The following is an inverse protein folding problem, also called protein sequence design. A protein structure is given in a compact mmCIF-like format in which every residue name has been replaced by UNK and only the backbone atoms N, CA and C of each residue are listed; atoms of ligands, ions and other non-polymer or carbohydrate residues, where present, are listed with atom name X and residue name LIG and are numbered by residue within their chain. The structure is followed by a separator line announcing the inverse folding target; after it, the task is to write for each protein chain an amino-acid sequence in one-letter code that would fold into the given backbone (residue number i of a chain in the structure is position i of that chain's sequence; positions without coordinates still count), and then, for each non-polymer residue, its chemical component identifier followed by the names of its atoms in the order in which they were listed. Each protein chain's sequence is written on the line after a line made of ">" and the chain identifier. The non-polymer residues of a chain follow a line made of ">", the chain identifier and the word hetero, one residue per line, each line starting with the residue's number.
data_IF_783035006641
#
_entry.id   IF_783035006641
#
_cell.length_a   1.000
_cell.length_b   1.000
_cell.length_c   1.000
_cell.angle_alpha   90.00
_cell.angle_beta   90.00
_cell.angle_gamma   90.00
#
_symmetry.space_group_name_H-M   'P 1'
#
loop_
_entity.id
_entity.type
_entity.pdbx_description
1 polymer ?
#
# COMPACT_ATOMS: atom_id res chain seq x y z
N UNK A 1 -33.65 -26.35 6.25
CA UNK A 1 -31.94 -25.74 6.97
C UNK A 1 -31.39 -24.94 5.40
N UNK A 2 -32.37 -23.69 5.90
CA UNK A 2 -31.34 -22.60 4.85
C UNK A 2 -30.43 -21.63 4.98
N UNK A 3 -29.64 -21.70 4.55
CA UNK A 3 -28.25 -21.57 4.94
C UNK A 3 -28.07 -20.10 3.97
N UNK A 4 -28.73 -19.12 4.45
CA UNK A 4 -28.61 -17.36 3.75
C UNK A 4 -26.84 -17.45 4.06
N UNK A 5 -26.60 -17.94 5.20
CA UNK A 5 -24.90 -16.92 4.67
C UNK A 5 -24.12 -17.58 3.61
N UNK A 6 -24.29 -18.65 3.00
CA UNK A 6 -23.15 -19.30 2.33
C UNK A 6 -23.51 -18.09 0.70
N UNK A 7 -25.05 -17.87 0.43
CA UNK A 7 -25.22 -16.87 -0.70
C UNK A 7 -24.70 -15.67 -0.19
N UNK A 8 -25.16 -15.17 0.61
CA UNK A 8 -24.04 -13.81 0.86
C UNK A 8 -22.67 -13.55 0.11
N UNK A 9 -21.65 -14.97 1.23
CA UNK A 9 -20.40 -14.79 0.90
C UNK A 9 -20.23 -15.25 -0.64
N UNK A 10 -20.89 -15.79 -1.31
CA UNK A 10 -20.84 -16.51 -2.52
C UNK A 10 -20.73 -14.95 -3.20
N UNK A 11 -22.23 -14.38 -3.23
CA UNK A 11 -22.22 -13.11 -3.77
C UNK A 11 -21.19 -12.22 -3.48
N UNK A 12 -20.37 -11.90 -2.32
CA UNK A 12 -19.38 -11.05 -1.92
C UNK A 12 -18.15 -11.59 -2.80
N UNK A 13 -18.02 -12.66 -2.79
CA UNK A 13 -16.81 -13.19 -3.49
C UNK A 13 -16.97 -13.05 -4.81
N UNK A 14 -18.16 -12.82 -5.60
CA UNK A 14 -18.32 -12.61 -7.30
C UNK A 14 -18.44 -11.40 -7.29
N UNK A 15 -18.43 -10.44 -6.49
CA UNK A 15 -18.51 -9.28 -6.74
C UNK A 15 -17.20 -8.33 -6.59
N UNK A 16 -16.21 -9.33 -5.49
CA UNK A 16 -14.44 -8.96 -5.22
C UNK A 16 -14.14 -9.33 -6.69
N UNK A 17 -14.20 -10.52 -6.94
CA UNK A 17 -13.64 -10.83 -8.43
C UNK A 17 -14.19 -9.90 -9.46
N UNK A 18 -15.05 -9.66 -9.82
CA UNK A 18 -15.72 -8.54 -10.79
C UNK A 18 -14.92 -7.96 -11.00
N UNK A 19 -14.82 -7.02 -9.44
CA UNK A 19 -13.92 -5.85 -9.88
C UNK A 19 -12.30 -5.73 -9.39
N UNK A 20 -11.98 -6.92 -9.16
CA UNK A 20 -10.72 -7.28 -9.25
C UNK A 20 -10.12 -7.09 -11.20
N UNK A 21 -11.21 -8.12 -11.69
CA UNK A 21 -10.87 -8.22 -13.11
C UNK A 21 -11.15 -7.11 -14.31
N UNK A 22 -12.00 -5.74 -13.41
CA UNK A 22 -12.56 -4.76 -14.38
C UNK A 22 -11.02 -3.69 -13.92
N UNK A 23 -10.35 -3.88 -12.83
CA UNK A 23 -9.06 -3.32 -12.50
C UNK A 23 -8.16 -3.70 -13.46
N UNK A 24 -7.98 -5.14 -13.74
CA UNK A 24 -7.17 -5.79 -14.57
C UNK A 24 -7.43 -5.64 -15.89
N UNK A 25 -9.08 -5.61 -16.56
CA UNK A 25 -8.76 -5.04 -17.79
C UNK A 25 -8.55 -3.69 -17.43
N UNK A 26 -8.28 -2.54 -17.03
CA UNK A 26 -8.48 -1.52 -17.38
C UNK A 26 -6.92 -1.09 -17.35
N UNK A 27 -6.09 -2.10 -16.68
CA UNK A 27 -4.50 -1.88 -16.75
C UNK A 27 -4.13 -2.47 -17.99
N UNK A 28 -4.73 -3.89 -18.81
CA UNK A 28 -4.34 -3.95 -19.39
C UNK A 28 -4.34 -3.73 -21.04
N UNK A 29 -3.56 -4.14 -21.84
CA UNK A 29 -2.56 -5.11 -21.88
C UNK A 29 -1.14 -5.02 -21.37
N UNK A 30 -0.48 -4.10 -20.87
CA UNK A 30 0.35 -3.48 -20.94
C UNK A 30 1.09 -2.74 -19.59
N UNK A 31 -0.03 -2.71 -18.60
CA UNK A 31 -0.10 -2.12 -17.56
C UNK A 31 -0.05 -2.96 -16.08
N UNK A 32 0.08 -2.55 -15.06
CA UNK A 32 -0.04 -3.53 -14.15
C UNK A 32 -0.88 -3.27 -12.73
N UNK A 33 -1.22 -4.05 -12.10
CA UNK A 33 -2.48 -4.16 -11.38
C UNK A 33 -1.43 -4.40 -9.37
N UNK A 34 -1.10 -3.34 -9.28
CA UNK A 34 -0.60 -3.78 -7.72
C UNK A 34 -1.38 -3.21 -6.65
N UNK A 35 -1.52 -4.44 -5.68
CA UNK A 35 -1.97 -4.43 -4.52
C UNK A 35 -1.28 -4.63 -2.96
N UNK A 36 -1.84 -3.62 -2.25
CA UNK A 36 -0.86 -4.19 -1.05
C UNK A 36 -1.21 -5.72 -0.67
N UNK A 37 -0.27 -6.17 0.43
CA UNK A 37 -0.27 -7.69 0.38
C UNK A 37 0.90 -7.85 2.19
N UNK A 38 0.46 -6.53 3.23
CA UNK A 38 0.97 -6.30 3.95
C UNK A 38 0.96 -7.48 5.09
N UNK A 39 1.95 -7.67 6.02
CA UNK A 39 1.81 -8.95 6.69
C UNK A 39 2.78 -8.65 8.19
N UNK A 40 3.46 -7.38 8.10
CA UNK A 40 4.17 -7.16 9.72
C UNK A 40 4.78 -8.35 10.04
N UNK A 41 4.96 -9.46 9.27
CA UNK A 41 5.56 -10.86 9.88
C UNK A 41 7.04 -10.11 10.56
N UNK A 42 7.56 -9.58 10.14
CA UNK A 42 9.35 -9.10 10.36
C UNK A 42 9.36 -8.59 11.84
N UNK A 43 8.08 -7.92 11.83
CA UNK A 43 7.78 -7.21 13.43
C UNK A 43 7.30 -7.93 14.22
N UNK A 44 7.00 -9.08 13.96
CA UNK A 44 6.10 -10.10 15.18
C UNK A 44 7.42 -11.39 15.26
N UNK A 45 8.25 -11.17 14.24
CA UNK A 45 9.33 -12.38 14.75
C UNK A 45 8.88 -13.62 13.93
N UNK A 46 7.75 -13.42 13.07
CA UNK A 46 7.30 -14.65 12.15
C UNK A 46 8.31 -14.97 10.82
N UNK A 47 8.30 -16.19 10.58
CA UNK A 47 8.31 -16.34 8.90
C UNK A 47 8.14 -16.04 8.35
N UNK A 48 8.37 -15.37 6.97
CA UNK A 48 7.27 -14.80 6.23
C UNK A 48 8.01 -15.66 4.60
N UNK A 49 6.32 -16.44 4.03
CA UNK A 49 6.18 -17.07 2.82
C UNK A 49 6.05 -16.37 1.46
N UNK A 50 6.13 -15.39 0.88
CA UNK A 50 5.60 -15.01 -0.09
C UNK A 50 4.11 -15.41 -0.79
N UNK A 51 4.28 -16.71 -0.74
CA UNK A 51 3.30 -17.67 -1.70
C UNK A 51 2.22 -18.11 -0.30
N UNK A 52 2.99 -18.35 0.99
CA UNK A 52 1.75 -18.73 1.99
C UNK A 52 1.47 -17.64 2.99
N UNK A 53 2.03 -16.75 3.17
CA UNK A 53 1.89 -15.59 4.34
C UNK A 53 0.81 -14.67 4.32
N UNK A 54 -0.88 -15.03 4.53
CA UNK A 54 -1.76 -14.32 3.91
C UNK A 54 -1.68 -12.63 4.41
N UNK A 55 -2.31 -12.03 3.57
CA UNK A 55 -2.31 -10.21 3.62
C UNK A 55 -3.33 -9.86 4.79
N UNK A 56 -2.91 -8.94 5.87
CA UNK A 56 -3.65 -8.47 6.80
C UNK A 56 -4.24 -7.19 6.43
N UNK A 57 -4.58 -6.53 5.43
CA UNK A 57 -5.02 -5.16 4.67
C UNK A 57 -5.95 -4.96 3.88
N UNK A 58 -6.97 -6.40 3.83
CA UNK A 58 -8.48 -6.29 2.94
C UNK A 58 -8.21 -7.70 2.93
N UNK A 59 -9.25 -7.95 2.72
CA UNK A 59 -10.29 -8.75 1.76
C UNK A 59 -9.63 -9.00 0.30
N UNK A 60 -9.97 -8.29 -0.42
CA UNK A 60 -9.82 -7.74 -1.69
C UNK A 60 -8.40 -8.50 -2.27
N UNK A 61 -7.48 -7.63 -1.09
CA UNK A 61 -6.04 -8.04 -1.41
C UNK A 61 -5.31 -8.77 -1.38
N UNK A 62 -6.08 -9.69 -0.61
CA UNK A 62 -5.63 -11.22 -0.22
C UNK A 62 -6.16 -12.32 -1.62
N UNK A 63 -7.21 -11.98 -2.23
CA UNK A 63 -7.97 -12.37 -2.61
C UNK A 63 -7.37 -12.64 -4.26
N UNK A 64 -6.62 -10.86 -4.20
CA UNK A 64 -6.02 -10.78 -5.17
C UNK A 64 -4.65 -11.49 -5.32
N UNK A 65 -3.79 -11.38 -4.28
CA UNK A 65 -2.69 -12.12 -4.00
C UNK A 65 -2.88 -13.37 -4.28
N UNK A 66 -3.75 -14.48 -4.08
CA UNK A 66 -4.29 -15.96 -4.55
C UNK A 66 -4.81 -15.87 -5.85
N UNK A 67 -4.72 -14.83 -7.28
CA UNK A 67 -5.33 -15.40 -8.11
C UNK A 67 -4.08 -15.94 -8.97
N UNK A 68 -4.33 -16.03 -10.32
CA UNK A 68 -3.63 -17.20 -10.99
C UNK A 68 -2.62 -16.11 -11.38
N UNK A 69 -1.47 -15.86 -11.69
CA UNK A 69 -0.26 -15.40 -12.30
C UNK A 69 0.02 -14.14 -11.69
N UNK A 70 0.01 -13.79 -10.37
CA UNK A 70 0.29 -13.28 -8.86
C UNK A 70 1.56 -13.25 -8.87
N UNK A 71 2.36 -11.85 -8.86
CA UNK A 71 3.70 -12.31 -7.71
C UNK A 71 3.67 -11.39 -6.39
N UNK A 72 4.34 -11.46 -5.74
CA UNK A 72 4.44 -10.99 -4.65
C UNK A 72 6.33 -10.44 -3.88
N UNK A 73 5.88 -9.38 -3.75
CA UNK A 73 7.53 -8.94 -2.92
C UNK A 73 8.05 -9.50 -2.15
N UNK A 74 9.05 -9.55 -2.19
CA UNK A 74 10.04 -10.39 -0.47
C UNK A 74 9.94 -9.68 0.91
N UNK A 75 8.71 -8.47 0.56
CA UNK A 75 9.50 -7.39 2.31
C UNK A 75 8.09 -8.08 3.35
N UNK A 76 8.98 -8.17 3.95
CA UNK A 76 8.10 -9.00 5.32
C UNK A 76 7.53 -8.07 6.34
N UNK A 77 7.45 -6.78 5.88
CA UNK A 77 6.57 -6.24 6.58
C UNK A 77 5.35 -5.50 5.50
N UNK A 78 6.02 -4.52 4.44
CA UNK A 78 4.94 -3.98 3.50
C UNK A 78 4.93 -4.77 2.10
N UNK A 79 4.88 -5.80 1.97
CA UNK A 79 5.00 -6.66 0.60
C UNK A 79 3.69 -6.05 -0.16
N UNK A 80 3.73 -6.39 -1.41
CA UNK A 80 3.28 -5.88 -2.54
C UNK A 80 2.39 -7.22 -3.63
N UNK A 81 1.29 -7.05 -3.75
CA UNK A 81 0.76 -8.21 -5.10
C UNK A 81 1.31 -8.09 -6.55
N UNK A 82 1.58 -8.36 -7.57
CA UNK A 82 1.44 -7.53 -8.83
C UNK A 82 1.48 -8.67 -9.59
N UNK A 83 0.08 -8.06 -10.89
CA UNK A 83 -0.16 -9.03 -11.97
C UNK A 83 0.00 -7.61 -13.18
N UNK A 84 1.06 -7.82 -14.09
CA UNK A 84 0.74 -7.23 -15.06
C UNK A 84 1.97 -7.59 -15.61
N UNK A 85 2.84 -6.09 -17.30
CA UNK A 85 3.83 -6.74 -17.82
C UNK A 85 5.41 -6.71 -17.24
N UNK A 86 5.10 -5.83 -16.05
CA UNK A 86 6.58 -5.54 -15.13
C UNK A 86 6.40 -5.98 -14.02
N UNK A 87 5.99 -6.66 -13.52
CA UNK A 87 5.47 -7.73 -12.65
C UNK A 87 6.65 -8.04 -11.73
N UNK A 88 8.12 -8.04 -12.49
CA UNK A 88 9.49 -8.63 -11.84
C UNK A 88 10.44 -7.72 -11.82
N UNK A 89 9.59 -6.35 -12.29
CA UNK A 89 10.14 -4.87 -11.84
C UNK A 89 9.82 -4.81 -10.37
N UNK A 90 8.50 -4.54 -10.32
CA UNK A 90 7.66 -4.07 -9.10
C UNK A 90 8.06 -4.92 -7.68
N UNK A 91 7.93 -6.65 -8.18
CA UNK A 91 8.37 -7.49 -6.79
C UNK A 91 9.80 -7.54 -6.18
N UNK A 92 10.79 -6.54 -7.17
CA UNK A 92 12.42 -6.66 -6.47
C UNK A 92 12.40 -5.51 -5.94
N UNK A 93 11.70 -5.81 -4.42
CA UNK A 93 12.27 -4.58 -3.62
C UNK A 93 13.26 -4.74 -2.67
N UNK A 94 13.62 -3.43 -2.66
CA UNK A 94 15.27 -3.37 -1.84
C UNK A 94 14.71 -3.50 -0.15
N UNK A 95 15.71 -3.32 0.62
CA UNK A 95 15.57 -3.53 2.05
C UNK A 95 15.19 -2.41 2.91
N UNK A 96 14.42 -1.42 2.37
CA UNK A 96 14.16 -0.25 3.00
C UNK A 96 12.48 -0.38 2.64
N UNK A 97 11.61 -0.11 3.36
CA UNK A 97 10.08 -0.35 3.01
C UNK A 97 10.04 0.87 2.00
N UNK A 98 10.43 2.09 2.73
CA UNK A 98 10.24 3.62 2.14
C UNK A 98 11.11 4.00 1.67
N UNK A 99 12.38 3.42 1.66
CA UNK A 99 13.38 3.69 0.85
C UNK A 99 13.66 3.64 -0.72
N UNK A 100 14.98 3.97 -0.98
CA UNK A 100 15.85 3.33 -2.11
C UNK A 100 15.27 1.85 -2.59
N UNK A 101 14.69 1.56 -3.72
CA UNK A 101 14.35 0.40 -4.41
C UNK A 101 13.04 -0.26 -3.76
N UNK A 102 12.64 0.79 -2.65
CA UNK A 102 10.78 0.23 -2.46
C UNK A 102 10.12 0.39 -2.97
N UNK A 103 9.09 -0.53 -3.62
CA UNK A 103 7.72 -0.43 -4.16
C UNK A 103 7.13 1.00 -4.26
N UNK A 104 7.06 2.02 -3.35
CA UNK A 104 6.73 3.36 -3.59
C UNK A 104 7.82 4.20 -4.05
N UNK A 105 9.05 3.84 -4.27
CA UNK A 105 9.79 4.42 -5.42
C UNK A 105 9.83 4.22 -6.32
N UNK A 106 9.42 2.80 -6.50
CA UNK A 106 9.01 2.29 -7.89
C UNK A 106 7.61 2.99 -8.56
N UNK A 107 6.90 3.23 -7.91
CA UNK A 107 5.26 3.71 -8.22
C UNK A 107 5.74 5.29 -8.26
N UNK A 108 6.78 6.44 -7.86
CA UNK A 108 7.22 7.50 -8.26
C UNK A 108 7.54 7.56 -9.68
N UNK A 109 8.69 6.46 -9.54
CA UNK A 109 9.64 6.49 -10.74
C UNK A 109 8.63 6.46 -11.95
N UNK A 110 7.69 5.44 -12.19
CA UNK A 110 7.05 4.99 -13.53
C UNK A 110 5.50 6.24 -12.59
N UNK A 111 5.05 7.10 -12.39
CA UNK A 111 3.98 8.22 -12.46
C UNK A 111 2.69 7.42 -12.37
N UNK A 112 2.73 6.07 -11.08
CA UNK A 112 1.89 5.50 -11.52
C UNK A 112 0.81 6.00 -10.55
N UNK A 113 -0.95 5.90 -10.69
CA UNK A 113 -2.06 6.20 -10.31
C UNK A 113 -2.00 5.11 -9.11
N UNK A 114 -2.10 5.93 -7.94
CA UNK A 114 -2.82 5.44 -6.46
C UNK A 114 -4.30 5.46 -6.41
N UNK A 115 -5.27 4.88 -6.04
CA UNK A 115 -6.51 4.22 -6.05
C UNK A 115 -6.70 3.73 -5.16
N UNK A 116 -8.02 4.97 -4.70
CA UNK A 116 -8.86 4.54 -3.41
C UNK A 116 -9.81 4.13 -3.41
N UNK A 117 -10.28 3.21 -3.11
CA UNK A 117 -11.94 2.27 -3.07
C UNK A 117 -12.58 2.59 -1.76
N UNK A 118 -13.29 3.39 -1.98
CA UNK A 118 -14.14 3.27 -0.24
C UNK A 118 -13.88 4.76 0.16
N UNK A 119 -14.72 5.03 1.07
CA UNK A 119 -14.81 5.94 2.24
C UNK A 119 -13.33 6.74 2.92
N UNK A 120 -12.92 5.66 3.43
CA UNK A 120 -11.76 6.02 4.06
C UNK A 120 -10.90 6.38 3.03
N UNK A 121 -9.84 7.49 3.29
CA UNK A 121 -8.45 7.53 2.63
C UNK A 121 -7.44 7.29 3.26
N UNK A 122 -6.74 5.88 3.21
CA UNK A 122 -5.94 5.40 3.53
C UNK A 122 -4.24 5.44 2.90
N UNK A 123 -4.26 6.53 3.23
CA UNK A 123 -2.58 6.77 1.88
C UNK A 123 -1.12 5.87 2.93
N UNK A 124 -0.87 4.73 2.31
CA UNK A 124 0.59 4.54 2.82
C UNK A 124 1.59 4.83 2.30
N UNK A 125 1.22 5.35 0.86
CA UNK A 125 2.33 6.28 0.08
C UNK A 125 2.79 7.54 0.97
N UNK A 126 2.08 8.32 1.89
CA UNK A 126 2.64 9.47 2.47
C UNK A 126 4.03 9.10 3.49
N UNK A 127 3.83 7.95 3.83
CA UNK A 127 5.59 7.18 4.57
C UNK A 127 6.47 7.41 3.86
N UNK A 128 6.11 7.31 2.65
CA UNK A 128 7.49 7.50 1.61
C UNK A 128 7.68 8.86 1.30
N UNK A 129 6.68 9.81 0.90
CA UNK A 129 6.89 11.19 1.08
C UNK A 129 7.71 11.26 2.63
N UNK A 130 7.23 11.11 3.91
CA UNK A 130 7.68 11.92 4.94
C UNK A 130 9.23 11.18 5.20
N UNK A 131 9.77 9.82 4.70
CA UNK A 131 10.76 9.31 4.20
C UNK A 131 11.74 10.03 4.18
N UNK A 132 11.20 10.62 2.84
CA UNK A 132 12.05 11.45 1.91
C UNK A 132 12.90 12.49 2.46
N UNK A 133 11.89 13.23 3.26
CA UNK A 133 11.66 14.44 4.02
C UNK A 133 12.02 14.68 5.45
N UNK A 134 12.73 13.22 5.62
CA UNK A 134 12.96 12.83 6.97
C UNK A 134 12.53 14.00 8.08
N UNK A 135 10.79 13.33 8.18
CA UNK A 135 10.03 14.17 9.47
C UNK A 135 10.60 13.91 10.82
N UNK A 136 10.96 15.01 11.56
CA UNK A 136 11.35 14.29 12.66
C UNK A 136 10.15 13.84 14.01
N UNK A 137 9.17 13.28 13.46
CA UNK A 137 8.03 12.83 14.33
C UNK A 137 8.74 10.96 13.68
N UNK A 138 8.97 10.36 12.88
CA UNK A 138 9.97 9.31 12.62
C UNK A 138 11.09 8.78 12.80
N UNK A 139 11.34 7.24 12.69
CA UNK A 139 12.35 6.81 13.16
C UNK A 139 13.14 5.92 12.10
N UNK A 140 13.87 5.34 12.01
CA UNK A 140 14.47 4.23 11.22
C UNK A 140 14.80 2.96 12.26
N UNK A 141 14.07 2.01 12.08
CA UNK A 141 14.24 0.49 13.04
C UNK A 141 14.60 -0.42 11.96
N UNK A 142 15.34 -1.10 11.98
CA UNK A 142 15.88 -2.49 11.79
C UNK A 142 14.70 -3.69 12.56
N UNK A 143 14.18 -4.19 10.94
CA UNK A 143 13.92 -5.39 11.73
C UNK A 143 14.08 -6.68 11.12
N UNK A 144 14.68 -8.25 11.93
CA UNK A 144 15.13 -8.95 11.12
C UNK A 144 14.29 -10.18 11.22
N UNK A 145 14.17 -10.85 10.12
CA UNK A 145 13.55 -11.84 10.50
C UNK A 145 13.88 -12.93 9.10
N UNK A 146 13.00 -14.21 8.76
CA UNK A 146 13.29 -15.22 7.97
C UNK A 146 12.34 -15.28 6.88
N UNK A 147 12.83 -15.32 5.43
CA UNK A 147 12.14 -15.57 4.04
C UNK A 147 11.97 -16.82 3.83
N UNK A 148 11.26 -17.76 3.81
CA UNK A 148 10.80 -18.98 3.05
C UNK A 148 10.69 -18.86 1.89
N UNK A 149 11.20 -19.83 1.08
CA UNK A 149 11.01 -20.07 -0.43
C UNK A 149 11.18 -21.28 -0.82
N UNK A 150 10.22 -22.17 -0.80
CA UNK A 150 9.73 -23.50 -1.19
C UNK A 150 10.67 -24.20 -0.08
N UNK A 151 12.23 -24.89 0.19
CA UNK A 151 12.96 -25.77 1.30
C UNK A 151 13.89 -24.26 1.83
N UNK A 152 14.02 -23.10 1.04
CA UNK A 152 15.14 -22.45 1.27
C UNK A 152 14.52 -21.09 2.41
N UNK A 153 15.16 -20.81 3.35
CA UNK A 153 15.33 -20.48 4.26
C UNK A 153 16.06 -19.32 4.35
N UNK A 154 15.92 -17.62 4.14
CA UNK A 154 16.52 -16.83 3.74
C UNK A 154 16.61 -16.14 5.09
N UNK A 155 18.16 -15.46 5.83
CA UNK A 155 17.81 -14.47 6.92
C UNK A 155 17.79 -13.04 5.85
N UNK A 156 16.96 -12.14 6.31
CA UNK A 156 16.76 -10.65 6.27
C UNK A 156 16.11 -9.87 7.01
N UNK A 157 16.87 -8.55 6.40
CA UNK A 157 16.79 -7.58 7.51
C UNK A 157 15.86 -6.35 6.74
N UNK A 158 15.05 -5.38 6.91
CA UNK A 158 14.19 -4.78 6.46
C UNK A 158 14.04 -3.46 7.60
N UNK A 159 14.69 -2.45 6.90
CA UNK A 159 14.66 -1.19 7.48
C UNK A 159 12.83 -0.55 6.84
N UNK A 160 12.31 0.01 8.47
CA UNK A 160 11.33 0.65 8.27
C UNK A 160 11.28 2.01 9.27
N UNK A 161 10.75 3.11 8.63
CA UNK A 161 10.72 4.34 9.42
C UNK A 161 9.57 4.24 9.90
N UNK A 162 9.71 3.76 11.34
CA UNK A 162 8.57 3.69 12.08
C UNK A 162 8.35 5.29 12.58
N UNK A 163 6.58 5.21 13.40
CA UNK A 163 6.48 6.48 14.03
C UNK A 163 6.43 5.28 15.68
N UNK A 164 6.76 6.43 16.74
CA UNK A 164 6.69 5.70 17.89
C UNK A 164 5.26 5.92 17.99
N UNK A 165 4.97 4.63 19.18
CA UNK A 165 3.08 4.41 19.63
C UNK A 165 2.84 5.43 20.71
N UNK A 166 3.67 5.86 21.27
CA UNK A 166 3.56 6.54 22.32
C UNK A 166 3.75 8.48 22.14
N UNK A 167 3.74 8.29 21.20
CA UNK A 167 3.99 10.10 21.07
C UNK A 167 3.23 10.61 20.48
N UNK A 168 1.46 10.69 20.52
CA UNK A 168 0.42 10.54 20.26
C UNK A 168 0.08 11.15 18.55
N UNK A 169 0.97 10.26 17.82
CA UNK A 169 1.18 10.46 16.48
C UNK A 169 -0.20 10.19 15.53
N UNK A 170 -1.13 11.39 15.07
CA UNK A 170 -2.44 11.00 14.55
C UNK A 170 -2.58 11.62 13.38
N UNK A 171 -2.23 10.96 12.23
CA UNK A 171 -2.92 11.48 10.67
C UNK A 171 -4.20 12.15 10.63
N UNK A 172 -4.17 13.19 9.74
CA UNK A 172 -5.26 13.81 9.27
C UNK A 172 -5.57 13.27 7.90
N UNK A 173 -5.81 12.10 7.46
CA UNK A 173 -5.58 11.99 6.21
C UNK A 173 -6.55 12.59 4.79
N UNK A 174 -8.17 12.66 5.55
CA UNK A 174 -8.71 13.34 5.37
C UNK A 174 -8.41 15.14 4.64
N UNK A 175 -7.67 15.82 5.56
CA UNK A 175 -6.89 16.96 5.38
C UNK A 175 -5.82 16.57 3.81
N UNK A 176 -5.50 15.67 3.90
CA UNK A 176 -4.32 15.05 2.88
C UNK A 176 -5.12 15.04 1.62
N UNK A 177 -6.18 14.07 1.79
CA UNK A 177 -7.37 14.43 0.42
C UNK A 177 -7.87 15.92 0.05
N UNK A 178 -8.55 16.80 0.88
CA UNK A 178 -9.11 17.39 0.37
C UNK A 178 -8.19 18.23 -0.05
N UNK A 179 -6.96 18.61 0.72
CA UNK A 179 -6.01 19.15 0.14
C UNK A 179 -5.30 19.23 -1.41
N UNK A 180 -5.20 17.69 -1.83
CA UNK A 180 -5.40 17.01 -3.10
C UNK A 180 -6.46 17.73 -4.18
N UNK A 181 -7.37 17.60 -3.46
CA UNK A 181 -9.26 18.20 -3.99
C UNK A 181 -9.26 19.13 -4.87
N UNK A 182 -8.75 20.43 -3.74
CA UNK A 182 -8.84 21.53 -3.88
C UNK A 182 -7.55 21.97 -4.89
N UNK A 183 -6.64 21.56 -4.68
CA UNK A 183 -5.40 21.59 -5.62
C UNK A 183 -5.76 20.96 -7.62
N UNK A 184 -7.12 20.44 -6.90
CA UNK A 184 -7.24 20.21 -8.44
C UNK A 184 -6.84 18.62 -9.71
N UNK A 185 -6.29 18.10 -8.27
CA UNK A 185 -5.18 17.06 -8.53
C UNK A 185 -6.13 15.13 -7.76
N UNK A 186 -6.87 15.73 -7.00
CA UNK A 186 -7.48 14.32 -6.94
C UNK A 186 -8.98 14.13 -7.64
N UNK A 187 -8.79 13.07 -8.61
CA UNK A 187 -9.80 12.82 -9.06
C UNK A 187 -10.63 11.61 -8.19
N UNK A 188 -12.47 12.28 -8.22
CA UNK A 188 -13.62 11.35 -7.55
C UNK A 188 -14.54 10.88 -8.52
N UNK A 189 -14.72 9.78 -8.38
CA UNK A 189 -15.72 9.01 -9.36
C UNK A 189 -17.05 8.16 -8.28
N UNK A 190 -18.07 8.16 -8.70
CA UNK A 190 -18.57 7.84 -8.01
C UNK A 190 -19.02 6.29 -7.86
N UNK A 191 -19.10 5.25 -7.09
CA UNK A 191 -19.21 3.86 -7.13
C UNK A 191 -20.49 3.23 -5.96
N UNK A 192 -21.15 3.22 -6.31
CA UNK A 192 -22.70 2.85 -5.70
C UNK A 192 -22.81 3.88 -4.67
N UNK A 193 -22.51 3.29 -3.45
CA UNK A 193 -22.74 4.03 -2.26
C UNK A 193 -21.66 4.54 -2.17
N UNK A 194 -20.36 4.41 -2.70
CA UNK A 194 -18.73 4.72 -2.45
C UNK A 194 -18.27 6.00 -3.14
N UNK A 195 -17.35 6.01 -3.17
CA UNK A 195 -16.56 6.99 -4.38
C UNK A 195 -14.77 5.61 -4.58
N UNK A 196 -14.60 5.95 -5.81
CA UNK A 196 -12.90 5.87 -5.86
C UNK A 196 -12.54 7.16 -6.01
N UNK A 197 -11.10 7.07 -5.04
CA UNK A 197 -10.35 8.63 -5.42
C UNK A 197 -9.38 8.26 -6.25
N UNK A 198 -8.69 8.80 -7.16
CA UNK A 198 -7.42 8.49 -7.92
C UNK A 198 -6.32 9.61 -8.14
N UNK A 199 -5.36 9.49 -7.61
CA UNK A 199 -4.33 10.80 -7.87
C UNK A 199 -3.26 10.05 -8.56
N UNK A 200 -2.08 11.16 -10.04
CA UNK A 200 -0.88 10.53 -9.78
C UNK A 200 0.42 10.37 -8.21
N UNK A 201 1.09 9.42 -8.29
CA UNK A 201 2.11 9.80 -7.40
C UNK A 201 3.01 10.84 -7.37
N UNK A 202 3.42 11.28 -8.46
CA UNK A 202 4.38 12.33 -8.97
C UNK A 202 3.45 13.86 -8.36
N UNK A 203 2.82 13.87 -8.64
CA UNK A 203 1.02 14.80 -8.21
C UNK A 203 1.66 15.13 -7.14
N UNK A 204 0.88 13.82 -6.15
CA UNK A 204 1.08 14.20 -4.66
C UNK A 204 2.49 13.83 -3.86
N UNK A 205 3.18 13.42 -4.62
CA UNK A 205 4.63 13.52 -4.20
C UNK A 205 4.95 14.88 -4.26
N UNK A 206 4.64 16.28 -5.37
CA UNK A 206 5.28 17.44 -5.04
C UNK A 206 4.36 17.76 -4.58
N UNK A 207 3.19 17.81 -4.54
CA UNK A 207 2.34 18.93 -3.66
C UNK A 207 2.08 18.74 -2.04
N UNK A 208 2.25 17.81 -1.89
CA UNK A 208 2.39 17.01 -0.43
C UNK A 208 3.93 17.29 0.48
N UNK A 209 4.58 17.06 -0.59
CA UNK A 209 6.19 17.15 -0.06
C UNK A 209 6.12 18.99 0.01
N UNK A 210 6.02 20.16 -0.97
CA UNK A 210 5.80 21.19 -0.27
C UNK A 210 5.09 21.52 0.56
N UNK A 211 3.65 21.03 0.96
CA UNK A 211 2.87 21.41 2.24
C UNK A 211 4.10 21.18 3.47
N UNK A 212 4.74 20.02 3.25
CA UNK A 212 5.36 19.39 4.47
C UNK A 212 6.87 20.50 4.47
N UNK A 213 7.35 20.88 3.87
CA UNK A 213 8.39 22.09 3.54
C UNK A 213 8.16 23.05 4.25
N UNK A 214 6.81 23.77 4.35
CA UNK A 214 5.74 25.14 5.07
C UNK A 214 5.85 24.37 6.12
N UNK A 215 5.24 23.28 6.64
CA UNK A 215 4.91 23.06 7.62
C UNK A 215 5.33 21.14 8.21
N UNK A 216 6.11 21.32 8.33
CA UNK A 216 6.71 19.68 8.79
C UNK A 216 5.32 18.74 9.72
N UNK A 217 4.59 19.37 10.19
CA UNK A 217 3.69 18.61 11.01
C UNK A 217 2.65 18.83 9.71
N UNK A 218 2.67 19.02 8.66
CA UNK A 218 1.16 19.06 7.60
C UNK A 218 0.30 17.97 7.60
N UNK A 219 1.02 16.49 7.79
CA UNK A 219 0.13 15.08 8.12
C UNK A 219 -0.56 14.72 8.94
N UNK A 220 -0.11 15.72 10.19
CA UNK A 220 -0.81 15.06 11.10
C UNK A 220 -2.32 16.16 11.89
N UNK A 221 -2.73 15.67 12.84
CA UNK A 221 -3.84 16.62 13.50
C UNK A 221 -3.73 17.80 14.24
N UNK A 222 -2.45 17.18 14.75
CA UNK A 222 -1.87 18.51 15.45
C UNK A 222 -0.25 18.14 16.05
N UNK A 223 0.05 19.32 15.82
CA UNK A 223 2.22 19.08 15.83
C UNK A 223 2.39 18.90 17.29
N UNK A 224 3.69 18.23 17.10
CA UNK A 224 4.18 17.52 18.44
C UNK A 224 4.80 18.61 19.35
N UNK A 225 3.85 18.57 20.31
CA UNK A 225 4.70 19.40 21.68
C UNK A 225 5.62 18.98 22.16
#
# INVERSE_FOLDING_TARGET
>A
MHSSCDRAKFAHKCVLSRMLDAFVEAVSPGGNLILPAFSYTFCNGEVFDPDETPSTVGIMTEQFRKSPGVKRSDDGIFSIAVLGSDQDYFIDVGRDCFGAQSVFEKLYDRNAWLVFIGETFDMTYIHFIEQRLRVPYRSKKRFSGVIRKGCCLINAVFEYNVRPLDQGIHYDLEKIARYLEDAGLLRISALGHSKIRAVHCVDAFNLLSAALRKDIYFFLKAPLR
#
